data_IF_501470164788
#
_entry.id   IF_501470164788
#
_cell.length_a   1.000
_cell.length_b   1.000
_cell.length_c   1.000
_cell.angle_alpha   90.00
_cell.angle_beta   90.00
_cell.angle_gamma   90.00
#
_symmetry.space_group_name_H-M   'P 1'
#
loop_
_entity.id
_entity.type
_entity.pdbx_description
1 polymer ?
#
# COMPACT_ATOMS: atom_id res chain seq x y z
N UNK A 1 -2.62 7.15 -7.36
CA UNK A 1 -4.14 6.96 -6.32
C UNK A 1 -4.36 8.46 -5.32
N UNK A 2 -2.99 8.93 -5.18
CA UNK A 2 -3.28 10.14 -4.08
C UNK A 2 -4.29 11.43 -4.68
N UNK A 3 -4.17 11.72 -6.52
CA UNK A 3 -5.13 12.39 -6.77
C UNK A 3 -6.63 12.09 -6.61
N UNK A 4 -6.66 10.98 -6.69
CA UNK A 4 -7.66 10.28 -6.59
C UNK A 4 -8.43 10.30 -5.47
N UNK A 5 -7.75 10.01 -4.57
CA UNK A 5 -8.33 9.89 -2.91
C UNK A 5 -8.45 11.31 -2.63
N UNK A 6 -7.87 12.34 -2.75
CA UNK A 6 -7.51 13.68 -2.57
C UNK A 6 -9.22 14.58 -2.57
N UNK A 7 -9.36 13.92 -4.04
CA UNK A 7 -10.90 14.24 -5.01
C UNK A 7 -11.85 13.55 -4.29
N UNK A 8 -11.77 12.32 -3.83
CA UNK A 8 -13.02 12.06 -3.34
C UNK A 8 -13.48 12.32 -1.87
N UNK A 9 -12.70 13.22 -1.13
CA UNK A 9 -12.50 14.20 0.00
C UNK A 9 -13.83 14.75 -0.19
N UNK A 10 -13.72 15.87 -1.29
CA UNK A 10 -14.63 16.91 -1.56
C UNK A 10 -15.58 16.35 -2.41
N UNK A 11 -15.60 15.19 -2.93
CA UNK A 11 -16.97 14.55 -3.34
C UNK A 11 -18.35 13.44 -3.01
N UNK A 12 -17.54 12.97 -1.82
CA UNK A 12 -17.81 12.15 -0.55
C UNK A 12 -18.83 12.76 -0.03
N UNK A 13 -20.27 12.12 0.20
CA UNK A 13 -21.19 12.52 0.86
C UNK A 13 -21.11 12.19 2.54
N UNK A 14 -20.94 12.95 3.11
CA UNK A 14 -20.95 12.78 4.50
C UNK A 14 -21.99 12.84 5.74
N UNK A 15 -22.05 11.32 6.15
CA UNK A 15 -23.12 11.24 7.11
C UNK A 15 -23.43 11.83 8.05
N UNK A 16 -22.68 12.47 8.71
CA UNK A 16 -22.06 13.15 9.56
C UNK A 16 -21.68 14.77 10.06
N UNK A 17 -22.06 15.52 10.41
CA UNK A 17 -20.86 17.12 10.20
C UNK A 17 -19.77 16.66 10.34
N UNK A 18 -19.63 15.75 11.92
CA UNK A 18 -18.30 15.68 12.58
C UNK A 18 -17.26 14.93 11.55
N UNK A 19 -17.65 13.87 10.80
CA UNK A 19 -16.54 13.64 9.61
C UNK A 19 -16.44 13.89 8.48
N UNK A 20 -17.53 15.02 8.38
CA UNK A 20 -16.89 16.03 6.77
C UNK A 20 -15.84 16.84 7.50
N UNK A 21 -16.19 17.57 8.63
CA UNK A 21 -15.34 18.61 9.35
C UNK A 21 -14.08 18.28 9.39
N UNK A 22 -13.53 16.71 9.74
CA UNK A 22 -12.30 15.95 10.15
C UNK A 22 -11.44 15.98 8.61
N UNK A 23 -12.11 15.36 7.80
CA UNK A 23 -11.83 15.23 6.42
C UNK A 23 -11.41 16.71 5.34
N UNK A 24 -12.48 17.69 5.71
CA UNK A 24 -11.84 18.84 5.00
C UNK A 24 -11.02 19.63 6.22
N UNK A 25 -10.76 19.74 7.00
CA UNK A 25 -9.89 19.93 8.00
C UNK A 25 -7.95 19.55 7.63
N UNK A 26 -8.16 18.00 8.07
CA UNK A 26 -7.17 17.04 8.27
C UNK A 26 -6.52 16.85 6.91
N UNK A 27 -7.77 16.63 5.88
CA UNK A 27 -7.52 15.69 4.60
C UNK A 27 -6.85 14.71 4.66
N UNK A 28 -7.03 13.78 5.47
CA UNK A 28 -6.31 12.14 5.22
C UNK A 28 -6.60 11.34 4.05
N UNK A 29 -5.78 10.15 4.07
CA UNK A 29 -6.03 9.70 3.19
C UNK A 29 -5.15 8.26 3.13
N UNK A 30 -5.53 7.18 2.54
CA UNK A 30 -5.30 6.14 2.99
C UNK A 30 -4.65 5.22 1.86
N UNK A 31 -3.64 4.65 1.36
CA UNK A 31 -3.00 4.29 0.40
C UNK A 31 -2.17 2.92 0.83
N UNK A 32 -2.64 1.70 0.56
CA UNK A 32 -2.57 0.19 0.63
C UNK A 32 -1.57 0.02 -0.31
N UNK A 33 -1.38 -1.99 -0.03
CA UNK A 33 -0.92 -2.45 -0.96
C UNK A 33 -1.71 -4.05 -1.40
N UNK A 34 -1.69 -4.65 -1.80
CA UNK A 34 -2.13 -6.28 -2.02
C UNK A 34 -1.35 -6.67 -3.06
N UNK A 35 -0.81 -8.36 -2.64
CA UNK A 35 -0.43 -9.27 -3.07
C UNK A 35 1.30 -8.88 -3.12
N UNK A 36 1.95 -8.83 -1.82
CA UNK A 36 3.22 -8.54 -1.97
C UNK A 36 3.65 -9.94 -1.53
N UNK A 37 2.86 -11.06 -1.07
CA UNK A 37 3.40 -12.50 -1.20
C UNK A 37 3.33 -12.78 -2.99
N UNK A 38 2.67 -12.38 -3.18
CA UNK A 38 2.76 -12.75 -5.27
C UNK A 38 3.51 -12.24 -5.60
N UNK A 39 3.79 -10.62 -5.19
CA UNK A 39 5.06 -9.86 -6.01
C UNK A 39 6.27 -11.42 -5.62
N UNK A 40 6.79 -11.37 -4.26
CA UNK A 40 7.79 -12.44 -3.91
C UNK A 40 7.83 -13.45 -4.18
N UNK A 41 7.04 -14.21 -4.81
CA UNK A 41 7.26 -15.40 -5.26
C UNK A 41 7.37 -15.49 -7.10
N UNK A 42 6.64 -14.22 -7.38
CA UNK A 42 7.43 -14.05 -8.79
C UNK A 42 9.00 -13.75 -8.76
N UNK A 43 9.37 -12.99 -8.09
CA UNK A 43 10.34 -12.96 -8.10
C UNK A 43 11.19 -13.82 -7.40
N UNK A 44 11.04 -15.22 -7.33
CA UNK A 44 11.52 -16.33 -6.51
C UNK A 44 12.54 -16.17 -5.30
N UNK A 45 11.39 -15.28 -4.56
CA UNK A 45 12.44 -14.63 -3.17
C UNK A 45 11.27 -15.25 -2.11
N UNK A 46 11.83 -16.28 -1.08
CA UNK A 46 11.23 -16.62 -0.02
C UNK A 46 10.50 -15.29 1.14
N UNK A 47 9.78 -15.08 1.71
CA UNK A 47 8.85 -14.38 2.19
C UNK A 47 9.70 -13.99 3.94
N UNK A 48 10.31 -14.80 3.90
CA UNK A 48 11.25 -15.01 5.05
C UNK A 48 12.93 -14.66 4.86
N UNK A 49 13.15 -14.38 3.32
CA UNK A 49 14.44 -14.03 2.97
C UNK A 49 14.88 -12.53 3.78
N UNK A 50 16.54 -12.27 3.64
CA UNK A 50 16.77 -11.13 3.39
C UNK A 50 16.74 -9.98 2.87
N UNK A 51 16.65 -10.40 1.24
CA UNK A 51 15.88 -9.86 -0.13
C UNK A 51 14.74 -9.79 0.13
N UNK A 52 13.68 -10.64 0.88
CA UNK A 52 12.34 -10.03 0.73
C UNK A 52 12.07 -8.71 1.89
N UNK A 53 12.87 -8.55 3.00
CA UNK A 53 12.90 -7.27 4.27
C UNK A 53 13.04 -5.80 3.00
N UNK A 54 14.27 -6.63 2.60
CA UNK A 54 15.07 -5.20 1.43
C UNK A 54 13.61 -5.06 0.11
N UNK A 55 13.19 -5.56 -0.16
CA UNK A 55 12.17 -5.57 -1.09
C UNK A 55 11.14 -4.78 -0.61
N UNK A 56 10.68 -5.21 0.57
CA UNK A 56 9.51 -4.41 1.32
C UNK A 56 9.84 -3.20 1.34
N UNK A 57 10.96 -2.52 2.29
CA UNK A 57 11.29 -1.52 2.49
C UNK A 57 11.54 -0.66 1.53
N UNK A 58 12.10 -1.12 -0.15
CA UNK A 58 12.10 -0.02 -0.82
C UNK A 58 10.65 0.12 -1.60
N UNK A 59 9.65 -0.81 -1.64
CA UNK A 59 8.01 -0.88 -2.14
C UNK A 59 7.44 0.54 -1.34
N UNK A 60 7.83 0.18 0.00
CA UNK A 60 7.06 1.19 0.55
C UNK A 60 7.71 2.78 0.74
N UNK A 61 9.19 2.50 0.57
CA UNK A 61 9.90 3.59 0.20
C UNK A 61 9.20 4.53 -0.74
N UNK A 62 8.96 3.48 -1.66
CA UNK A 62 8.28 3.81 -3.06
C UNK A 62 7.48 4.88 -3.59
N UNK A 63 6.58 3.70 -2.58
CA UNK A 63 5.19 4.67 -2.06
C UNK A 63 4.73 6.28 -1.35
N UNK A 64 5.69 5.88 -0.09
CA UNK A 64 5.78 6.84 0.53
C UNK A 64 6.04 8.30 -0.54
N UNK A 65 7.14 7.81 -0.93
CA UNK A 65 7.76 9.65 -1.92
C UNK A 65 6.76 9.78 -2.84
N UNK A 66 6.60 8.73 -3.64
CA UNK A 66 5.75 8.77 -5.26
C UNK A 66 4.17 9.89 -4.10
N UNK A 67 3.75 9.29 -3.20
CA UNK A 67 2.49 9.76 -2.52
C UNK A 67 2.67 11.29 -1.88
N UNK A 68 4.05 11.70 -0.79
CA UNK A 68 3.76 12.61 -0.87
C UNK A 68 4.44 13.88 -1.47
N UNK A 69 5.34 13.15 -2.65
CA UNK A 69 5.28 13.88 -3.86
C UNK A 69 4.17 14.64 -4.35
N UNK A 70 3.19 13.49 -4.41
CA UNK A 70 1.75 14.27 -4.79
C UNK A 70 1.28 15.06 -4.18
N UNK A 71 1.21 14.82 -2.76
CA UNK A 71 0.34 15.71 -1.89
C UNK A 71 1.09 16.79 -1.99
N UNK A 72 2.26 17.07 -1.90
CA UNK A 72 2.91 18.59 -2.44
C UNK A 72 2.62 19.15 -3.62
N UNK A 73 2.51 18.35 -4.92
CA UNK A 73 2.19 19.10 -6.13
C UNK A 73 0.74 19.20 -6.07
N UNK A 74 -0.25 18.89 -5.32
CA UNK A 74 -1.42 19.73 -5.08
C UNK A 74 -2.07 20.79 -3.99
N UNK A 75 -0.52 20.67 -2.89
CA UNK A 75 -0.82 21.82 -1.92
C UNK A 75 -0.35 23.32 -2.99
N UNK A 76 0.71 23.33 -3.78
CA UNK A 76 1.42 24.01 -4.68
C UNK A 76 -0.11 24.55 -5.68
N UNK A 77 -0.82 24.27 -5.92
CA UNK A 77 -2.43 24.17 -6.61
C UNK A 77 -3.27 24.81 -5.97
N UNK A 78 -3.61 24.17 -4.46
CA UNK A 78 -4.76 24.11 -3.65
C UNK A 78 -4.24 24.58 -2.62
N UNK A 79 -3.27 24.82 -1.86
CA UNK A 79 -2.64 25.50 -0.22
C UNK A 79 -2.84 24.06 -0.27
N UNK A 80 -1.85 24.33 1.09
CA UNK A 80 -2.26 22.57 2.06
C UNK A 80 -3.16 22.62 2.76
N UNK A 81 -3.25 21.59 3.65
CA UNK A 81 -4.37 21.16 4.86
C UNK A 81 -4.96 22.45 5.70
N UNK A 82 -5.48 22.49 5.94
CA UNK A 82 -5.74 23.31 7.09
C UNK A 82 -5.08 23.58 8.55
N UNK A 83 -4.68 22.27 9.05
CA UNK A 83 -4.21 21.38 10.12
C UNK A 83 -2.75 21.72 9.91
N UNK A 84 -1.90 21.94 8.87
CA UNK A 84 -0.34 21.84 8.61
C UNK A 84 0.32 22.44 9.26
N UNK A 85 -0.06 23.84 9.47
CA UNK A 85 1.00 24.14 10.42
C UNK A 85 1.10 23.94 11.68
N UNK A 86 2.42 23.31 12.16
CA UNK A 86 2.89 23.51 13.40
C UNK A 86 2.34 21.50 13.56
N UNK A 87 2.68 20.97 12.74
CA UNK A 87 2.79 19.73 12.23
C UNK A 87 4.22 19.33 12.34
N UNK A 88 4.17 17.67 12.68
CA UNK A 88 5.77 17.69 12.03
C UNK A 88 5.98 17.46 11.03
N UNK A 89 5.29 17.00 9.92
CA UNK A 89 5.67 17.55 8.36
C UNK A 89 5.93 19.24 7.89
N UNK A 90 5.12 20.43 9.13
CA UNK A 90 5.80 21.57 8.81
C UNK A 90 6.85 22.04 9.56
N UNK A 91 7.61 20.78 10.02
CA UNK A 91 8.93 21.34 10.76
C UNK A 91 10.06 20.47 9.42
N UNK A 92 9.08 19.82 8.64
CA UNK A 92 9.66 19.06 7.85
C UNK A 92 10.52 17.63 8.25
N UNK A 93 9.56 17.20 9.48
CA UNK A 93 10.30 15.48 9.70
C UNK A 93 9.01 14.58 9.33
N UNK A 94 9.60 13.64 8.30
CA UNK A 94 8.57 12.85 7.68
C UNK A 94 8.59 11.20 8.65
N UNK A 95 7.67 10.45 7.98
CA UNK A 95 7.09 9.09 8.94
C UNK A 95 8.67 8.29 8.97
N UNK A 96 9.52 8.72 8.43
CA UNK A 96 11.09 7.82 9.23
C UNK A 96 11.94 8.43 9.93
N UNK A 97 12.08 9.74 9.98
CA UNK A 97 12.35 10.44 11.17
C UNK A 97 12.40 10.54 12.37
N UNK A 98 10.75 10.24 12.63
CA UNK A 98 9.97 9.88 13.86
C UNK A 98 9.77 8.88 14.36
N UNK A 99 10.98 7.92 13.35
CA UNK A 99 11.59 6.45 14.11
C UNK A 99 12.82 6.58 14.20
N UNK A 100 13.64 7.37 14.07
CA UNK A 100 15.08 7.92 14.12
C UNK A 100 15.60 6.97 13.03
N UNK A 101 14.96 6.51 11.88
CA UNK A 101 15.47 5.83 10.61
C UNK A 101 15.87 6.60 9.79
N UNK A 102 16.58 6.03 8.66
CA UNK A 102 16.80 6.60 7.30
C UNK A 102 15.98 6.16 5.86
N UNK A 103 16.05 6.77 5.14
CA UNK A 103 15.65 6.21 3.93
C UNK A 103 16.75 5.17 3.75
N UNK A 104 15.82 3.95 3.19
CA UNK A 104 16.54 2.42 2.77
C UNK A 104 17.30 2.78 1.44
N UNK A 105 17.16 3.43 0.80
CA UNK A 105 17.53 3.59 -0.71
C UNK A 105 18.32 5.04 -1.17
N UNK A 106 19.12 5.17 -1.87
CA UNK A 106 19.67 6.78 -2.01
C UNK A 106 19.25 7.15 -3.43
N UNK A 107 17.23 6.15 -3.82
CA UNK A 107 17.18 6.15 -5.17
C UNK A 107 16.28 7.52 -5.11
N UNK A 108 15.78 8.24 -3.79
CA UNK A 108 15.02 9.48 -4.36
C UNK A 108 15.64 10.68 -3.49
N UNK A 109 15.30 11.59 -4.14
CA UNK A 109 16.56 13.09 -3.41
C UNK A 109 14.71 13.18 -1.84
N UNK A 110 14.99 13.13 -0.78
CA UNK A 110 14.76 13.23 0.44
C UNK A 110 14.67 14.70 0.65
N UNK A 111 16.20 15.20 0.34
CA UNK A 111 15.87 16.93 0.84
C UNK A 111 15.18 17.39 0.00
N UNK A 112 15.21 17.37 -1.01
CA UNK A 112 14.80 18.49 -2.33
C UNK A 112 13.29 18.52 -1.96
N UNK A 113 12.59 16.89 -1.29
CA UNK A 113 10.90 17.10 -1.41
C UNK A 113 10.59 17.43 0.05
N UNK A 114 11.93 17.40 1.15
CA UNK A 114 11.80 18.17 2.35
C UNK A 114 11.31 19.56 1.93
N UNK A 115 12.24 20.21 1.68
CA UNK A 115 12.76 21.43 1.40
C UNK A 115 10.96 22.15 0.51
N UNK A 116 11.02 21.27 -0.34
CA UNK A 116 9.33 21.58 -1.17
C UNK A 116 8.34 21.18 -0.23
N UNK A 117 7.85 20.40 0.88
CA UNK A 117 6.63 20.42 1.63
C UNK A 117 7.25 21.79 3.35
N UNK A 118 8.12 22.38 3.27
CA UNK A 118 8.87 22.92 4.00
C UNK A 118 7.80 24.41 3.26
N UNK A 119 8.13 24.53 2.46
CA UNK A 119 7.69 26.31 1.48
C UNK A 119 6.65 25.73 1.02
N UNK A 120 5.77 24.98 -0.07
CA UNK A 120 4.39 24.54 0.16
C UNK A 120 3.51 23.98 1.02
N UNK A 121 3.60 23.16 1.70
CA UNK A 121 2.86 22.54 2.49
C UNK A 121 2.69 21.51 1.86
N UNK A 122 2.04 20.61 2.60
CA UNK A 122 1.12 18.98 1.94
C UNK A 122 -0.49 19.20 1.92
N UNK A 123 -0.88 18.43 1.15
CA UNK A 123 -1.95 18.84 1.31
C UNK A 123 -2.75 17.91 1.47
N UNK A 124 -2.32 16.60 2.46
CA UNK A 124 -2.91 15.52 2.75
C UNK A 124 -2.04 15.39 4.22
N UNK A 125 -2.50 15.32 5.20
CA UNK A 125 -2.09 15.04 6.45
C UNK A 125 -1.36 13.74 6.70
N UNK A 126 -2.07 12.81 6.06
CA UNK A 126 -1.69 11.01 6.41
C UNK A 126 -2.05 10.52 4.89
N UNK A 127 -1.06 9.68 4.73
CA UNK A 127 -0.85 9.59 3.14
C UNK A 127 -0.85 7.32 3.18
N UNK A 128 -0.43 6.72 3.92
CA UNK A 128 -0.08 5.62 3.49
C UNK A 128 -0.98 4.70 4.85
N UNK A 129 -1.50 3.76 4.74
CA UNK A 129 -2.26 2.63 5.24
C UNK A 129 -2.78 1.89 4.86
N UNK A 130 -1.92 0.42 5.06
CA UNK A 130 -2.10 -0.64 4.14
C UNK A 130 -3.39 -1.32 5.36
N UNK A 131 -4.43 -1.74 4.36
CA UNK A 131 -5.76 -2.36 4.97
C UNK A 131 -6.02 -3.44 4.69
N UNK A 132 -6.70 -4.48 5.16
CA UNK A 132 -7.28 -5.78 4.30
C UNK A 132 -7.85 -5.43 3.10
N UNK A 133 -7.71 -6.18 2.34
CA UNK A 133 -7.83 -5.99 0.96
C UNK A 133 -8.90 -7.26 0.74
N UNK A 134 -9.54 -8.18 1.42
CA UNK A 134 -10.05 -9.58 1.30
C UNK A 134 -10.90 -9.22 0.02
N UNK A 135 -11.59 -8.89 -0.51
CA UNK A 135 -12.85 -8.74 -1.15
C UNK A 135 -12.30 -8.43 -2.38
N UNK A 136 -11.16 -7.31 -2.57
CA UNK A 136 -11.00 -6.35 -3.57
C UNK A 136 -9.49 -7.14 -4.45
N UNK A 137 -8.74 -7.87 -3.10
CA UNK A 137 -7.86 -8.95 -3.52
C UNK A 137 -8.11 -10.05 -4.10
N UNK A 138 -9.51 -10.65 -4.13
CA UNK A 138 -9.92 -11.81 -4.05
C UNK A 138 -10.68 -11.05 -5.80
N UNK A 139 -11.21 -10.34 -6.09
CA UNK A 139 -11.35 -9.23 -7.52
C UNK A 139 -10.14 -9.43 -8.19
N UNK A 140 -9.33 -9.08 -7.86
CA UNK A 140 -8.35 -8.69 -8.53
C UNK A 140 -7.31 -10.57 -8.79
N UNK A 141 -7.40 -11.45 -7.82
CA UNK A 141 -6.57 -12.33 -8.21
C UNK A 141 -5.63 -12.62 -7.29
N UNK A 142 -5.06 -11.48 -6.55
CA UNK A 142 -4.12 -11.32 -5.41
C UNK A 142 -4.07 -12.53 -4.25
N UNK A 143 -3.31 -12.25 -3.48
CA UNK A 143 -3.24 -12.40 -1.81
C UNK A 143 -3.70 -11.08 -1.31
N UNK A 144 -4.06 -11.66 -0.25
CA UNK A 144 -4.71 -10.26 0.87
C UNK A 144 -3.28 -9.19 1.35
N UNK A 145 -3.76 -8.11 1.13
CA UNK A 145 -2.81 -6.89 1.37
C UNK A 145 -0.91 -7.08 1.17
N UNK A 146 -0.26 -7.17 2.63
CA UNK A 146 0.85 -7.99 2.57
C UNK A 146 1.18 -8.85 3.17
N UNK A 147 0.32 -9.79 3.36
CA UNK A 147 0.17 -10.99 4.39
C UNK A 147 0.71 -12.24 3.01
N UNK A 148 1.14 -13.11 4.04
CA UNK A 148 2.07 -13.93 3.82
C UNK A 148 0.98 -14.99 3.05
N UNK A 149 0.89 -16.33 2.29
CA UNK A 149 -0.15 -16.75 1.89
C UNK A 149 -0.07 -18.05 2.96
N UNK A 150 -1.25 -17.90 3.74
CA UNK A 150 -1.90 -18.74 4.83
C UNK A 150 -1.51 -20.37 4.88
N UNK A 151 -1.79 -20.83 3.11
CA UNK A 151 -2.34 -22.20 2.66
C UNK A 151 -2.28 -22.16 1.58
N UNK A 152 -1.29 -23.01 1.06
CA UNK A 152 -1.44 -23.27 -0.80
C UNK A 152 -2.63 -23.69 -1.08
N UNK A 153 -3.73 -24.18 -0.72
CA UNK A 153 -4.65 -25.16 -0.75
C UNK A 153 -6.31 -24.90 0.55
N UNK A 154 -7.11 -23.72 -0.31
CA UNK A 154 -7.86 -23.20 0.27
C UNK A 154 -9.67 -23.24 -0.21
N UNK A 155 -10.58 -23.82 0.49
CA UNK A 155 -12.23 -24.24 -0.01
C UNK A 155 -12.75 -23.08 -0.05
N UNK A 156 -12.97 -22.60 -1.46
CA UNK A 156 -13.63 -21.25 -1.64
C UNK A 156 -15.47 -21.91 -2.03
N UNK A 157 -16.21 -21.52 -0.61
CA UNK A 157 -17.82 -21.87 -0.77
C UNK A 157 -18.41 -20.42 -1.44
N UNK A 158 -19.04 -20.93 -2.65
CA UNK A 158 -19.86 -20.04 -3.29
C UNK A 158 -21.68 -20.70 -3.64
N UNK A 159 -22.34 -19.91 -4.24
CA UNK A 159 -23.89 -20.79 -3.90
C UNK A 159 -23.99 -21.68 -5.06
N UNK A 160 -22.74 -21.90 -5.91
CA UNK A 160 -22.92 -23.07 -6.73
C UNK A 160 -22.15 -24.52 -6.15
N UNK A 161 -21.65 -24.03 -5.08
CA UNK A 161 -20.90 -25.31 -3.53
C UNK A 161 -19.41 -25.05 -3.38
N UNK A 162 -18.69 -25.80 -2.86
CA UNK A 162 -17.51 -25.97 -2.59
C UNK A 162 -16.13 -25.64 -3.88
N UNK A 163 -15.91 -25.04 -4.01
CA UNK A 163 -14.46 -25.24 -4.89
C UNK A 163 -12.78 -25.18 -4.13
N UNK A 164 -12.03 -26.30 -3.94
CA UNK A 164 -10.97 -26.00 -4.00
C UNK A 164 -10.04 -25.61 -4.60
N UNK A 165 -9.59 -24.52 -4.14
CA UNK A 165 -8.44 -23.51 -4.99
C UNK A 165 -7.11 -23.91 -4.51
N UNK A 166 -6.30 -23.70 -5.67
CA UNK A 166 -4.72 -24.10 -5.42
C UNK A 166 -4.09 -22.76 -5.59
N UNK A 167 -3.03 -22.35 -4.91
CA UNK A 167 -2.02 -21.54 -4.87
C UNK A 167 -1.80 -21.28 -6.65
N UNK A 168 -1.79 -20.33 -6.99
CA UNK A 168 -1.79 -20.11 -8.88
C UNK A 168 -0.78 -20.43 -9.38
N UNK A 169 0.34 -19.60 -8.12
CA UNK A 169 1.71 -19.64 -8.69
C UNK A 169 2.59 -21.09 -8.52
N UNK A 170 2.19 -21.95 -7.40
CA UNK A 170 2.82 -23.26 -7.28
C UNK A 170 2.50 -24.44 -8.33
N UNK A 171 0.56 -24.15 -8.85
CA UNK A 171 0.46 -25.04 -9.45
C UNK A 171 1.09 -24.55 -10.76
N UNK A 172 1.73 -23.50 -11.50
CA UNK A 172 2.63 -23.16 -12.57
C UNK A 172 3.57 -23.86 -12.70
N UNK A 173 4.22 -23.82 -11.30
CA UNK A 173 5.64 -24.12 -11.27
C UNK A 173 6.06 -25.38 -10.97
N UNK A 174 4.65 -26.07 -10.78
CA UNK A 174 4.64 -27.66 -10.68
C UNK A 174 4.16 -28.35 -11.96
N UNK A 175 3.72 -27.49 -12.91
CA UNK A 175 3.53 -27.66 -14.16
C UNK A 175 4.49 -27.71 -14.69
N UNK A 176 5.60 -26.46 -14.52
CA UNK A 176 6.79 -26.01 -15.84
C UNK A 176 7.29 -27.44 -14.83
N UNK A 177 7.39 -28.17 -14.06
CA UNK A 177 8.60 -28.93 -13.65
C UNK A 177 8.10 -30.40 -13.88
N UNK A 178 6.97 -30.60 -14.27
CA UNK A 178 6.13 -32.01 -15.01
C UNK A 178 5.49 -32.97 -13.32
N UNK A 179 5.64 -32.29 -12.66
CA UNK A 179 5.12 -32.71 -10.97
C UNK A 179 3.60 -32.43 -10.96
N UNK A 180 2.81 -32.08 -11.96
CA UNK A 180 1.84 -31.82 -11.51
C UNK A 180 0.86 -32.89 -12.41
N UNK A 181 0.79 -34.03 -11.25
CA UNK A 181 -0.21 -34.92 -11.71
C UNK A 181 -1.25 -35.22 -10.52
N UNK A 182 -2.22 -36.41 -10.78
CA UNK A 182 -3.38 -36.58 -9.53
C UNK A 182 -3.06 -36.78 -8.19
N UNK A 183 -1.87 -37.59 -8.18
CA UNK A 183 -1.42 -38.12 -6.64
C UNK A 183 -1.08 -36.72 -5.52
N UNK A 184 -0.58 -36.03 -6.49
CA UNK A 184 0.71 -34.40 -6.09
C UNK A 184 -0.69 -33.86 -5.70
N UNK A 185 -1.79 -33.78 -6.17
CA UNK A 185 -3.07 -33.03 -6.27
C UNK A 185 -3.86 -33.35 -4.97
N UNK A 186 -3.81 -34.68 -4.53
CA UNK A 186 -4.55 -35.40 -3.37
C UNK A 186 -4.01 -35.16 -1.84
N UNK A 187 -3.05 -34.52 -2.28
CA UNK A 187 -1.94 -34.84 -0.89
C UNK A 187 -2.16 -32.86 -0.03
#
# INVERSE_FOLDING_TARGET
VTKNLNRIIDANFYPIVEAENSNMRNRPIGIGIQGMADTLIKMKVPFEDARAEKINAEIFETIYHAAMSESVALAKVEGPYKTFKGSPLSEGKFQFDLWNEKPVTDRYDWDTLRAEVKEFGARNSLLIAPMPTASTAQIMGNNESFEPYTTNIYTRRVLAGEFVCVNPHLVRDMIALGLWNAENRNQ
#
